data_IF_662404480544
#
_entry.id   IF_662404480544
#
_cell.length_a   1.000
_cell.length_b   1.000
_cell.length_c   1.000
_cell.angle_alpha   90.00
_cell.angle_beta   90.00
_cell.angle_gamma   90.00
#
_symmetry.space_group_name_H-M   'P 1'
#
loop_
_entity.id
_entity.type
_entity.pdbx_description
1 polymer ?
#
# COMPACT_ATOMS: atom_id res chain seq x y z
N UNK A 1 -9.51 -39.90 -15.38
CA UNK A 1 -9.32 -39.43 -14.26
C UNK A 1 -10.07 -37.88 -14.37
N UNK A 2 -11.23 -37.56 -13.23
CA UNK A 2 -12.13 -36.52 -13.15
C UNK A 2 -11.06 -35.42 -13.20
N UNK A 3 -10.99 -34.55 -13.65
CA UNK A 3 -10.34 -33.41 -13.48
C UNK A 3 -11.18 -32.13 -13.08
N UNK A 4 -10.92 -32.27 -11.36
CA UNK A 4 -11.65 -31.21 -10.55
C UNK A 4 -11.17 -30.40 -10.99
N UNK A 5 -12.08 -29.18 -11.31
CA UNK A 5 -11.70 -27.57 -11.54
C UNK A 5 -10.58 -27.18 -10.64
N UNK A 6 -9.63 -26.50 -10.74
CA UNK A 6 -8.59 -26.59 -10.25
C UNK A 6 -8.74 -24.35 -9.73
N UNK A 7 -10.47 -24.05 -9.86
CA UNK A 7 -10.33 -22.85 -9.58
C UNK A 7 -10.67 -22.60 -8.18
N UNK A 8 -10.41 -23.41 -7.12
CA UNK A 8 -10.85 -22.93 -5.82
C UNK A 8 -9.44 -22.12 -4.83
N UNK A 9 -9.18 -21.17 -4.58
CA UNK A 9 -7.92 -20.83 -3.94
C UNK A 9 -7.62 -21.92 -3.04
N UNK A 10 -6.65 -22.08 -2.77
CA UNK A 10 -6.19 -22.96 -1.66
C UNK A 10 -5.58 -21.59 -0.40
N UNK A 11 -6.16 -22.34 0.52
CA UNK A 11 -5.79 -20.74 2.17
C UNK A 11 -4.85 -21.96 2.93
N UNK A 12 -3.44 -21.28 3.09
CA UNK A 12 -2.47 -22.08 4.18
C UNK A 12 -2.34 -21.12 5.24
N UNK A 13 -2.02 -21.42 6.36
CA UNK A 13 -1.93 -21.17 7.54
C UNK A 13 -0.39 -20.77 8.31
N UNK A 14 0.66 -20.00 8.60
CA UNK A 14 2.08 -19.63 8.92
C UNK A 14 2.25 -20.51 10.51
N UNK A 15 2.98 -20.57 10.99
CA UNK A 15 3.33 -20.88 12.33
C UNK A 15 3.30 -19.62 12.98
N UNK A 16 3.33 -19.67 14.12
CA UNK A 16 2.79 -18.24 15.24
C UNK A 16 4.70 -17.99 14.85
N UNK A 17 4.67 -16.35 14.89
CA UNK A 17 5.98 -15.59 14.75
C UNK A 17 5.45 -14.82 15.89
N UNK A 18 6.33 -13.71 16.35
CA UNK A 18 6.23 -12.56 17.23
C UNK A 18 5.31 -11.88 16.12
N UNK A 19 4.92 -10.57 17.35
CA UNK A 19 3.84 -9.39 16.00
C UNK A 19 4.53 -8.82 16.05
N UNK A 20 4.38 -8.04 14.29
CA UNK A 20 5.26 -7.02 14.40
C UNK A 20 4.96 -5.58 14.79
N UNK A 21 4.04 -5.80 15.61
CA UNK A 21 3.31 -4.54 15.65
C UNK A 21 2.76 -3.93 17.33
N UNK A 22 2.53 -5.06 18.06
CA UNK A 22 2.26 -5.07 19.34
C UNK A 22 3.18 -6.29 20.50
N UNK A 23 4.12 -5.48 21.13
CA UNK A 23 4.60 -6.15 22.11
C UNK A 23 4.20 -6.91 22.86
N UNK A 24 4.66 -8.53 22.13
CA UNK A 24 3.92 -9.53 23.59
C UNK A 24 3.05 -10.37 22.74
N UNK A 25 2.27 -9.85 21.87
CA UNK A 25 1.68 -10.57 20.90
C UNK A 25 2.37 -11.20 19.77
N UNK A 26 1.26 -12.61 19.50
CA UNK A 26 1.90 -13.47 18.64
C UNK A 26 1.24 -13.21 16.96
N UNK A 27 1.27 -13.33 15.83
CA UNK A 27 1.19 -13.28 14.70
C UNK A 27 1.24 -14.87 14.11
N UNK A 28 -0.18 -14.86 13.09
CA UNK A 28 -0.44 -15.97 12.25
C UNK A 28 -0.91 -15.04 11.42
N UNK A 29 -1.09 -15.84 9.97
CA UNK A 29 -1.28 -15.58 8.88
C UNK A 29 -2.24 -16.26 8.10
N UNK A 30 -3.45 -16.16 7.43
CA UNK A 30 -3.98 -17.11 6.74
C UNK A 30 -3.32 -16.66 4.73
N UNK A 31 -2.87 -17.09 4.29
CA UNK A 31 -2.32 -16.71 2.86
C UNK A 31 -2.95 -17.37 1.65
N UNK A 32 -2.80 -17.11 0.32
CA UNK A 32 -3.22 -17.83 -0.57
C UNK A 32 -2.54 -17.24 -1.71
N UNK A 33 -2.32 -17.74 -2.83
CA UNK A 33 -1.66 -17.27 -4.09
C UNK A 33 -2.25 -17.13 -5.09
N UNK A 34 -2.25 -15.96 -5.91
CA UNK A 34 -2.58 -14.66 -6.74
C UNK A 34 -1.78 -15.20 -8.17
N UNK A 35 -2.38 -16.23 -8.98
CA UNK A 35 -1.89 -16.76 -9.92
C UNK A 35 -2.64 -16.67 -10.88
N UNK A 36 -2.11 -16.91 -12.32
CA UNK A 36 -3.36 -16.97 -13.61
C UNK A 36 -4.34 -16.01 -13.63
N UNK A 37 -5.00 -15.84 -14.61
CA UNK A 37 -5.46 -15.06 -15.13
C UNK A 37 -7.10 -14.40 -14.24
N UNK A 38 -7.51 -15.02 -13.49
CA UNK A 38 -8.19 -15.05 -12.17
C UNK A 38 -7.99 -14.18 -11.01
N UNK A 39 -6.23 -13.85 -11.30
CA UNK A 39 -5.60 -13.33 -9.91
C UNK A 39 -6.17 -11.93 -10.01
N UNK A 40 -6.80 -11.30 -10.46
CA UNK A 40 -7.49 -9.76 -10.30
C UNK A 40 -8.68 -9.89 -9.82
N UNK A 41 -9.70 -10.75 -10.29
CA UNK A 41 -10.81 -10.69 -9.84
C UNK A 41 -10.93 -11.45 -8.21
N UNK A 42 -9.55 -12.55 -8.03
CA UNK A 42 -9.69 -12.82 -6.68
C UNK A 42 -8.73 -11.74 -5.91
N UNK A 43 -8.39 -11.04 -6.34
CA UNK A 43 -7.18 -10.05 -5.28
C UNK A 43 -8.75 -9.17 -4.77
N UNK A 44 -9.47 -8.89 -5.75
CA UNK A 44 -10.52 -7.92 -5.71
C UNK A 44 -11.76 -8.40 -4.36
N UNK A 45 -11.92 -9.37 -4.73
CA UNK A 45 -12.54 -10.16 -3.61
C UNK A 45 -11.85 -10.40 -2.18
N UNK A 46 -10.50 -10.63 -2.47
CA UNK A 46 -9.77 -10.91 -1.05
C UNK A 46 -9.66 -9.84 -0.14
N UNK A 47 -9.27 -8.22 -0.96
CA UNK A 47 -9.38 -6.79 -0.24
C UNK A 47 -10.05 -6.85 0.41
N UNK A 48 -11.66 -7.12 -0.20
CA UNK A 48 -12.88 -6.57 0.13
C UNK A 48 -13.24 -7.26 1.48
N UNK A 49 -12.68 -8.70 1.57
CA UNK A 49 -12.17 -9.74 2.51
C UNK A 49 -11.17 -9.40 3.93
N UNK A 50 -10.23 -7.77 3.49
CA UNK A 50 -9.49 -7.72 4.54
C UNK A 50 -8.17 -8.35 4.25
N UNK A 51 -7.79 -9.36 3.17
CA UNK A 51 -6.41 -9.80 2.66
C UNK A 51 -6.10 -8.28 2.33
N UNK A 52 -4.34 -8.49 1.91
CA UNK A 52 -3.71 -7.61 1.63
C UNK A 52 -2.42 -8.51 0.93
N UNK A 53 -1.75 -8.03 0.22
CA UNK A 53 -1.16 -8.54 -0.91
C UNK A 53 0.40 -8.09 -1.19
N UNK A 54 1.22 -8.72 -1.19
CA UNK A 54 2.65 -9.10 -1.15
C UNK A 54 3.38 -10.29 -2.06
N UNK A 55 3.46 -9.77 -3.52
CA UNK A 55 3.75 -9.87 -4.75
C UNK A 55 2.81 -11.11 -5.67
N UNK A 56 2.83 -12.74 -5.41
CA UNK A 56 1.62 -13.33 -6.06
C UNK A 56 1.08 -13.61 -4.82
N UNK A 57 0.98 -12.85 -3.50
CA UNK A 57 0.72 -13.65 -2.16
C UNK A 57 -0.26 -12.54 -1.87
N UNK A 58 -2.09 -13.33 -1.70
CA UNK A 58 -2.24 -12.46 -0.91
C UNK A 58 -2.57 -13.28 0.83
N UNK A 59 -2.49 -12.13 1.85
CA UNK A 59 -2.60 -12.95 3.07
C UNK A 59 -3.39 -11.91 4.40
N UNK A 60 -4.04 -12.47 5.33
CA UNK A 60 -4.67 -11.75 6.38
C UNK A 60 -4.50 -11.90 7.53
N UNK A 61 -4.15 -11.00 8.68
CA UNK A 61 -4.14 -12.11 10.31
C UNK A 61 -5.02 -12.98 10.75
N UNK A 62 -4.85 -13.89 11.23
CA UNK A 62 -5.99 -14.94 11.86
C UNK A 62 -4.82 -14.88 13.14
N UNK A 63 -4.67 -14.22 14.25
CA UNK A 63 -4.16 -14.99 15.02
C UNK A 63 -4.94 -15.04 16.21
N UNK A 64 -5.06 -16.26 17.40
CA UNK A 64 -5.78 -16.72 18.04
C UNK A 64 -6.40 -16.16 18.88
N UNK A 65 -5.60 -14.93 19.64
CA UNK A 65 -6.12 -14.41 20.83
C UNK A 65 -6.58 -13.03 20.40
N UNK A 66 -5.64 -12.39 19.34
CA UNK A 66 -5.75 -10.65 18.53
C UNK A 66 -6.67 -10.41 17.34
N UNK A 67 -7.38 -9.64 17.53
CA UNK A 67 -7.85 -8.59 16.25
C UNK A 67 -7.71 -7.53 16.26
N UNK A 68 -6.36 -6.41 16.54
CA UNK A 68 -6.33 -5.14 16.56
C UNK A 68 -5.98 -4.80 15.10
N UNK A 69 -5.29 -6.26 14.35
CA UNK A 69 -5.47 -5.58 12.82
C UNK A 69 -6.52 -5.27 12.06
N UNK A 70 -6.66 -4.39 12.09
CA UNK A 70 -8.02 -4.09 10.67
C UNK A 70 -8.22 -3.32 10.05
N UNK A 71 -8.58 -3.93 8.69
CA UNK A 71 -8.39 -3.44 7.37
C UNK A 71 -9.22 -2.19 7.19
N UNK A 72 -8.38 -0.59 6.66
CA UNK A 72 -9.13 0.22 6.41
C UNK A 72 -8.70 1.26 5.00
N UNK A 73 -9.62 1.71 4.75
CA UNK A 73 -10.53 2.20 3.49
C UNK A 73 -10.61 3.88 4.04
N UNK A 74 -10.07 4.55 2.63
CA UNK A 74 -10.96 6.13 3.25
C UNK A 74 -11.56 6.23 1.75
N UNK A 75 -12.82 7.20 2.00
CA UNK A 75 -13.64 7.39 1.10
C UNK A 75 -13.40 8.37 0.12
N UNK A 76 -12.82 8.09 -0.75
CA UNK A 76 -12.43 9.11 -1.87
C UNK A 76 -12.87 10.14 -2.00
N UNK A 77 -14.24 10.12 -2.63
CA UNK A 77 -15.22 11.06 -2.77
C UNK A 77 -15.38 12.05 -1.72
N UNK A 78 -15.80 11.64 -0.45
CA UNK A 78 -15.88 12.70 0.42
C UNK A 78 -14.82 13.45 1.13
N UNK A 79 -13.61 12.72 0.95
CA UNK A 79 -12.05 13.31 1.19
C UNK A 79 -12.23 14.75 1.61
N UNK A 80 -11.91 15.02 2.88
CA UNK A 80 -11.54 16.84 2.59
C UNK A 80 -10.16 16.85 3.54
N UNK A 81 -9.41 17.56 3.03
CA UNK A 81 -7.79 17.88 3.49
C UNK A 81 -8.25 18.51 4.63
N UNK A 82 -7.18 17.72 5.85
CA UNK A 82 -7.09 18.69 7.04
C UNK A 82 -6.19 19.64 6.91
N UNK A 83 -6.28 20.91 7.89
CA UNK A 83 -5.51 22.03 7.33
C UNK A 83 -3.94 21.94 7.42
N UNK A 84 -3.50 20.66 8.20
CA UNK A 84 -2.36 19.80 8.21
C UNK A 84 -1.79 19.40 7.15
N UNK A 85 -2.98 18.34 6.06
CA UNK A 85 -2.55 17.75 4.97
C UNK A 85 -2.57 18.68 4.11
N UNK A 86 -3.42 20.07 4.13
CA UNK A 86 -3.03 21.12 2.80
C UNK A 86 -1.51 21.90 2.99
N UNK A 87 -1.21 21.96 4.48
CA UNK A 87 0.37 22.75 3.76
C UNK A 87 1.17 21.59 3.72
N UNK A 88 0.73 20.17 3.99
CA UNK A 88 1.88 19.25 3.44
C UNK A 88 1.65 19.52 2.11
N UNK A 89 0.54 19.36 1.30
CA UNK A 89 0.59 19.46 -0.21
C UNK A 89 0.89 20.79 -0.79
N UNK A 90 0.88 21.70 -0.05
CA UNK A 90 1.44 23.32 -0.70
C UNK A 90 2.54 22.72 -0.78
N UNK A 91 3.37 22.23 0.67
CA UNK A 91 4.82 22.18 0.98
C UNK A 91 5.55 21.35 -0.04
N UNK A 92 5.16 20.56 -1.19
CA UNK A 92 5.24 19.83 -1.89
C UNK A 92 4.63 19.87 -3.54
N UNK A 93 4.53 21.33 -3.84
CA UNK A 93 3.76 21.88 -5.30
C UNK A 93 4.78 20.84 -5.92
N UNK A 94 5.49 21.33 -5.74
CA UNK A 94 7.14 20.95 -6.75
C UNK A 94 7.15 19.62 -6.63
N UNK A 95 6.51 18.43 -5.98
CA UNK A 95 6.16 17.11 -6.27
C UNK A 95 5.09 17.11 -7.65
N UNK A 96 5.99 15.65 -8.38
CA UNK A 96 4.78 15.23 -9.41
C UNK A 96 4.59 14.11 -9.27
N UNK A 97 3.90 13.00 -8.81
CA UNK A 97 3.84 12.07 -8.98
C UNK A 97 2.98 11.28 -10.87
N UNK A 98 3.89 10.40 -11.07
CA UNK A 98 3.33 9.92 -12.36
C UNK A 98 3.47 8.32 -12.21
N UNK A 99 2.43 7.56 -12.46
CA UNK A 99 1.85 6.86 -12.55
C UNK A 99 1.82 5.61 -13.80
N UNK A 100 2.99 4.53 -13.38
CA UNK A 100 3.91 3.84 -14.76
C UNK A 100 3.86 2.27 -14.88
N UNK A 101 3.59 1.60 -15.83
CA UNK A 101 4.21 0.19 -15.76
C UNK A 101 4.90 0.37 -14.36
N UNK A 102 4.56 -1.13 -13.96
CA UNK A 102 6.03 -0.99 -13.04
C UNK A 102 7.32 -1.82 -13.61
N UNK A 103 8.15 -0.86 -13.65
CA UNK A 103 9.71 -1.52 -14.50
C UNK A 103 10.67 -1.04 -12.84
N UNK A 104 11.51 -2.07 -12.55
CA UNK A 104 12.79 -1.96 -11.39
C UNK A 104 13.78 -1.08 -12.06
N UNK A 105 14.06 0.03 -11.51
CA UNK A 105 15.46 0.54 -11.64
C UNK A 105 16.43 0.87 -10.57
N UNK A 106 17.39 1.00 -10.66
CA UNK A 106 18.24 1.25 -9.91
C UNK A 106 18.30 2.31 -9.00
N UNK A 107 17.77 3.35 -9.50
CA UNK A 107 17.81 5.15 -8.82
C UNK A 107 16.05 4.31 -7.54
N UNK A 108 15.44 3.79 -8.30
CA UNK A 108 14.19 3.10 -7.04
C UNK A 108 14.80 2.18 -5.95
N UNK A 109 15.78 1.46 -6.61
CA UNK A 109 16.61 0.68 -5.25
C UNK A 109 17.20 1.23 -4.52
N UNK A 110 17.94 2.27 -5.22
CA UNK A 110 18.75 3.30 -4.08
C UNK A 110 17.95 3.88 -2.87
N UNK A 111 16.59 4.60 -3.07
CA UNK A 111 15.59 5.15 -1.86
C UNK A 111 15.07 4.10 -1.35
N UNK A 112 14.94 2.88 -2.06
CA UNK A 112 14.53 1.77 -1.01
C UNK A 112 15.46 1.28 0.10
N UNK A 113 16.51 1.09 -0.42
CA UNK A 113 17.92 0.88 0.75
C UNK A 113 18.03 1.95 1.68
N UNK A 114 18.20 2.97 1.33
CA UNK A 114 18.20 4.35 2.36
C UNK A 114 16.75 4.10 3.39
N UNK A 115 15.51 3.95 2.82
CA UNK A 115 14.32 3.76 2.82
C UNK A 115 14.21 2.79 4.19
N UNK A 116 14.73 1.76 4.09
CA UNK A 116 14.82 0.50 4.70
C UNK A 116 16.10 0.36 5.90
N UNK A 117 17.05 1.29 5.58
CA UNK A 117 18.31 1.79 6.83
C UNK A 117 17.99 2.28 7.40
N UNK A 118 16.95 3.54 7.30
CA UNK A 118 16.57 4.45 8.09
C UNK A 118 15.44 3.95 9.46
N UNK A 119 14.19 3.16 8.67
CA UNK A 119 13.06 2.92 8.93
C UNK A 119 12.67 1.15 9.71
N UNK A 120 13.19 0.55 9.25
CA UNK A 120 13.49 -1.23 9.14
C UNK A 120 14.48 -1.82 9.37
N UNK A 121 15.55 -1.36 10.02
CA UNK A 121 16.26 -1.62 10.25
C UNK A 121 16.29 -3.67 10.38
N UNK A 122 15.46 -3.60 11.93
CA UNK A 122 15.00 -5.28 12.12
C UNK A 122 14.03 -5.88 11.42
N UNK A 123 13.69 -5.54 10.41
CA UNK A 123 12.69 -6.04 9.49
C UNK A 123 12.80 -6.78 7.90
N UNK A 124 12.03 -7.69 8.47
CA UNK A 124 12.28 -8.75 7.40
C UNK A 124 12.32 -8.43 6.23
N UNK A 125 12.51 -7.09 5.76
CA UNK A 125 12.51 -6.97 4.43
C UNK A 125 14.53 -5.93 3.97
N UNK A 126 14.96 -6.21 5.38
CA UNK A 126 15.91 -5.35 6.05
C UNK A 126 17.49 -5.61 4.88
N UNK A 127 17.11 -7.27 4.91
CA UNK A 127 18.12 -7.82 3.24
C UNK A 127 17.91 -8.38 2.55
N UNK A 128 16.70 -7.21 1.89
CA UNK A 128 16.17 -7.46 0.70
C UNK A 128 17.33 -7.33 -0.76
N UNK A 129 17.84 -7.53 -1.37
CA UNK A 129 18.72 -7.49 -2.34
C UNK A 129 17.74 -7.08 -3.56
N UNK A 130 18.49 -6.45 -4.77
CA UNK A 130 18.14 -5.49 -6.10
C UNK A 130 17.37 -6.56 -6.70
N UNK A 131 17.61 -8.32 -6.28
CA UNK A 131 16.71 -8.99 -7.40
C UNK A 131 15.44 -8.86 -6.39
N UNK A 132 15.48 -9.68 -5.45
CA UNK A 132 14.25 -9.42 -4.60
C UNK A 132 13.27 -8.16 -5.08
N UNK A 133 13.66 -6.81 -4.86
CA UNK A 133 13.57 -5.54 -5.36
C UNK A 133 12.67 -5.89 -6.28
N UNK A 134 13.52 -5.85 -7.82
CA UNK A 134 13.15 -6.31 -9.19
C UNK A 134 11.42 -7.57 -8.83
N UNK A 135 12.13 -8.38 -8.19
CA UNK A 135 10.52 -9.33 -8.15
C UNK A 135 9.35 -8.33 -7.88
N UNK A 136 9.63 -8.71 -6.49
CA UNK A 136 8.30 -7.10 -5.54
C UNK A 136 8.18 -6.15 -6.80
N UNK A 137 8.76 -5.58 -7.87
CA UNK A 137 8.01 -4.95 -8.69
C UNK A 137 7.17 -5.10 -10.02
N UNK A 138 7.93 -6.49 -10.36
CA UNK A 138 7.83 -7.31 -11.71
C UNK A 138 6.43 -8.46 -11.72
N UNK A 139 6.93 -9.01 -10.41
CA UNK A 139 6.38 -10.12 -10.64
C UNK A 139 4.26 -9.75 -9.91
N UNK A 140 3.77 -9.59 -10.49
CA UNK A 140 2.13 -9.61 -10.30
C UNK A 140 1.42 -9.90 -11.24
N UNK A 141 0.28 -10.48 -11.03
CA UNK A 141 -0.84 -11.43 -11.76
C UNK A 141 -1.79 -10.26 -12.01
N UNK A 142 -1.53 -8.80 -11.41
CA UNK A 142 -2.85 -8.37 -11.06
C UNK A 142 -2.49 -6.50 -11.40
N UNK A 143 -3.44 -5.91 -11.88
CA UNK A 143 -3.52 -5.02 -12.48
C UNK A 143 -2.66 -3.87 -11.28
N UNK A 144 -1.30 -3.71 -11.70
CA UNK A 144 -0.55 -3.29 -10.57
C UNK A 144 0.12 -1.98 -11.50
N UNK A 145 -0.26 -0.62 -10.68
CA UNK A 145 0.91 0.44 -10.97
C UNK A 145 1.96 0.99 -10.00
N UNK A 146 3.08 1.65 -10.53
CA UNK A 146 4.10 2.32 -10.01
C UNK A 146 3.74 3.93 -10.08
N UNK A 147 3.89 4.55 -8.97
CA UNK A 147 3.82 5.94 -8.74
C UNK A 147 5.14 6.43 -8.57
N UNK A 148 5.89 7.01 -9.47
CA UNK A 148 6.90 7.91 -8.97
C UNK A 148 7.01 8.99 -8.69
N UNK A 149 7.63 9.79 -7.47
CA UNK A 149 7.19 11.10 -6.84
C UNK A 149 8.44 11.75 -7.17
N UNK A 150 8.92 12.65 -8.16
CA UNK A 150 10.09 13.25 -8.58
C UNK A 150 9.68 15.02 -9.21
N UNK A 151 10.61 15.51 -8.62
CA UNK A 151 10.80 17.23 -8.37
C UNK A 151 10.82 17.35 -10.09
N UNK A 152 9.58 18.45 -10.15
CA UNK A 152 9.28 18.98 -11.68
C UNK A 152 10.28 19.78 -12.13
N UNK A 153 10.73 19.01 -13.18
CA UNK A 153 11.70 20.03 -13.65
C UNK A 153 11.51 20.83 -14.99
N UNK A 154 11.87 21.49 -15.95
CA UNK A 154 11.83 23.00 -16.68
C UNK A 154 10.69 22.67 -17.75
N UNK A 155 10.71 21.10 -18.09
CA UNK A 155 9.61 20.22 -19.32
C UNK A 155 8.15 19.92 -18.48
N UNK A 156 7.94 19.67 -16.79
CA UNK A 156 6.73 18.99 -16.46
C UNK A 156 5.74 20.31 -16.69
N UNK A 157 5.71 21.34 -17.25
CA UNK A 157 4.49 22.08 -17.59
C UNK A 157 3.92 21.66 -19.00
N UNK A 158 4.78 21.00 -19.67
CA UNK A 158 4.55 20.51 -20.51
C UNK A 158 4.09 18.85 -21.01
N UNK A 159 5.02 17.83 -20.13
CA UNK A 159 4.31 16.41 -19.64
C UNK A 159 4.09 15.98 -18.76
N UNK A 160 3.37 16.98 -17.83
CA UNK A 160 3.03 16.56 -16.75
C UNK A 160 3.64 15.92 -15.61
N UNK A 161 4.94 15.62 -16.40
CA UNK A 161 6.09 14.31 -15.09
C UNK A 161 7.06 15.15 -14.86
N UNK A 162 8.04 14.56 -13.66
CA UNK A 162 8.74 14.92 -13.33
C UNK A 162 9.94 14.24 -13.69
N UNK A 163 11.06 15.25 -13.89
CA UNK A 163 12.28 14.88 -14.12
C UNK A 163 13.16 15.07 -13.42
N UNK A 164 13.47 15.64 -12.25
CA UNK A 164 14.19 16.28 -11.15
C UNK A 164 14.63 15.03 -10.31
N UNK A 165 14.89 14.92 -9.02
CA UNK A 165 15.26 13.64 -8.25
C UNK A 165 14.12 13.20 -7.72
N UNK A 166 14.08 11.89 -7.85
CA UNK A 166 12.71 10.39 -7.25
C UNK A 166 13.39 10.37 -5.53
N UNK A 167 11.97 10.87 -5.26
CA UNK A 167 11.75 11.13 -3.31
C UNK A 167 11.10 10.46 -2.84
N UNK A 168 10.24 9.76 -3.56
CA UNK A 168 8.87 8.88 -3.27
C UNK A 168 8.75 8.05 -4.48
N UNK A 169 8.19 6.22 -4.13
CA UNK A 169 7.56 5.64 -4.75
C UNK A 169 6.48 4.86 -4.35
N UNK A 170 5.27 4.49 -5.03
CA UNK A 170 4.24 3.55 -4.23
C UNK A 170 4.10 2.52 -5.21
N UNK A 171 3.98 1.14 -5.07
CA UNK A 171 2.92 0.08 -5.49
C UNK A 171 1.74 0.16 -5.20
N UNK A 172 1.19 0.04 -6.46
CA UNK A 172 -0.47 0.12 -6.21
C UNK A 172 -0.91 -0.82 -6.97
N UNK A 173 -1.92 -1.53 -6.40
CA UNK A 173 -3.15 -1.89 -6.85
C UNK A 173 -4.33 -1.47 -7.48
N UNK A 174 -4.85 -1.66 -8.76
CA UNK A 174 -6.18 -1.01 -9.79
C UNK A 174 -6.54 -2.21 -9.29
N UNK A 175 -7.99 -1.77 -8.32
CA UNK A 175 -8.95 -2.52 -7.96
C UNK A 175 -10.61 -2.07 -8.59
N UNK A 176 -11.39 -3.23 -8.73
CA UNK A 176 -12.64 -2.58 -9.50
C UNK A 176 -13.22 -1.20 -8.69
N UNK A 177 -13.04 -0.96 -7.63
CA UNK A 177 -13.80 -0.03 -6.70
C UNK A 177 -12.78 1.08 -6.06
N UNK A 178 -11.33 0.69 -5.91
CA UNK A 178 -10.33 1.43 -5.05
C UNK A 178 -9.17 1.28 -5.69
N UNK A 179 -7.99 2.21 -5.42
CA UNK A 179 -6.34 2.01 -5.42
C UNK A 179 -5.97 1.12 -3.69
N UNK A 180 -5.40 0.40 -4.18
CA UNK A 180 -4.53 -0.53 -2.86
C UNK A 180 -3.14 -0.02 -3.08
N UNK A 181 -2.88 0.45 -1.44
CA UNK A 181 -1.42 0.58 -1.65
C UNK A 181 -0.64 -0.37 -0.98
N UNK A 182 -0.04 -1.20 -1.96
CA UNK A 182 0.64 -2.63 -1.63
C UNK A 182 1.63 -1.92 -1.09
N UNK A 183 2.76 -1.31 -1.15
CA UNK A 183 3.81 -1.00 -0.81
C UNK A 183 4.13 0.12 -0.93
N UNK A 184 5.16 0.91 -0.16
CA UNK A 184 5.25 2.88 -0.20
C UNK A 184 6.62 3.26 0.58
N UNK A 185 7.39 3.40 -0.30
CA UNK A 185 9.08 4.09 0.19
C UNK A 185 9.13 5.22 0.09
N UNK A 186 10.39 6.32 0.35
CA UNK A 186 10.65 7.71 0.15
C UNK A 186 11.92 7.33 0.85
N UNK A 187 12.40 8.97 -0.02
CA UNK A 187 13.83 9.08 0.29
C UNK A 187 13.66 9.54 2.38
N UNK A 188 14.30 9.27 3.20
CA UNK A 188 14.41 9.57 4.36
C UNK A 188 14.75 10.75 4.70
N UNK A 189 15.82 11.56 3.87
CA UNK A 189 16.53 12.49 4.07
C UNK A 189 15.27 14.03 3.95
N UNK A 190 14.14 13.41 2.75
CA UNK A 190 13.68 14.27 2.99
C UNK A 190 12.77 14.72 3.84
N UNK A 191 12.67 14.27 5.43
CA UNK A 191 11.75 13.95 6.44
C UNK A 191 10.92 15.47 6.35
N UNK A 192 11.19 16.25 6.36
CA UNK A 192 10.56 17.48 6.75
C UNK A 192 9.22 17.72 5.19
N UNK A 193 9.13 16.76 4.36
CA UNK A 193 8.36 16.90 3.27
C UNK A 193 7.12 15.98 3.77
N UNK A 194 7.21 15.18 4.76
CA UNK A 194 6.10 14.35 5.13
C UNK A 194 5.40 13.29 3.82
N UNK A 195 6.51 13.00 3.33
CA UNK A 195 5.76 12.32 2.00
C UNK A 195 5.21 11.17 1.74
N UNK A 196 5.59 10.60 2.87
CA UNK A 196 4.39 9.23 3.17
C UNK A 196 2.75 10.03 3.22
N UNK A 197 2.80 11.18 4.39
CA UNK A 197 1.33 12.16 3.37
C UNK A 197 1.13 12.38 2.49
N UNK A 198 2.09 12.66 1.43
CA UNK A 198 1.78 13.43 0.37
C UNK A 198 1.57 12.32 -0.59
N UNK A 199 1.93 10.79 -0.40
CA UNK A 199 1.55 9.68 -0.92
C UNK A 199 -0.06 9.57 -0.93
N UNK A 200 0.19 9.28 -0.02
CA UNK A 200 -1.34 9.35 0.63
C UNK A 200 -2.42 10.17 -0.64
N UNK A 201 -2.33 11.58 0.22
CA UNK A 201 -3.39 12.36 -0.51
C UNK A 201 -3.50 12.14 -2.05
N UNK A 202 -2.26 12.08 -2.57
CA UNK A 202 -2.36 11.98 -3.89
C UNK A 202 -2.60 10.88 -4.44
N UNK A 203 -3.31 9.56 -3.70
CA UNK A 203 -3.26 8.63 -3.99
C UNK A 203 -5.10 9.03 -3.67
N UNK A 204 -6.00 9.48 -3.07
CA UNK A 204 -7.05 9.98 -2.73
C UNK A 204 -7.62 10.92 -3.79
N UNK A 205 -6.80 11.67 -4.57
CA UNK A 205 -6.80 12.34 -5.23
C UNK A 205 -7.34 11.31 -7.19
N UNK A 206 -6.22 10.79 -7.14
CA UNK A 206 -6.30 9.98 -8.16
C UNK A 206 -7.58 8.82 -7.93
N UNK A 207 -7.73 8.57 -7.03
CA UNK A 207 -9.19 7.50 -6.97
C UNK A 207 -10.81 8.24 -7.16
N UNK A 208 -10.36 9.90 -6.97
CA UNK A 208 -11.79 10.18 -7.34
C UNK A 208 -11.53 10.82 -8.67
N UNK A 209 -10.58 10.76 -9.56
CA UNK A 209 -10.11 11.23 -10.87
C UNK A 209 -10.61 10.24 -11.22
N UNK A 210 -10.28 8.80 -11.16
CA UNK A 210 -11.13 7.32 -11.60
C UNK A 210 -12.24 7.28 -11.38
N UNK A 211 -12.63 7.75 -10.62
CA UNK A 211 -14.66 7.56 -10.44
C UNK A 211 -14.64 5.95 -9.54
N UNK A 212 -13.04 5.43 -8.63
CA UNK A 212 -13.20 5.09 -7.83
C UNK A 212 -13.33 5.51 -5.85
N UNK A 213 -14.25 4.66 -5.24
CA UNK A 213 -14.98 5.03 -4.50
C UNK A 213 -13.99 4.89 -2.97
N UNK A 214 -12.69 4.34 -3.13
CA UNK A 214 -12.39 3.86 -2.20
C UNK A 214 -10.02 4.06 -2.32
N UNK A 215 -10.02 4.37 -1.19
CA UNK A 215 -8.22 4.42 -0.96
C UNK A 215 -7.59 2.81 -0.06
N UNK A 216 -7.16 1.50 -0.45
CA UNK A 216 -6.79 1.33 0.66
C UNK A 216 -5.62 0.95 1.33
N UNK A 217 -6.16 1.42 2.76
CA UNK A 217 -4.81 1.50 3.79
C UNK A 217 -3.98 0.55 3.91
N UNK A 218 -4.64 -0.35 3.90
CA UNK A 218 -4.29 -1.73 4.67
C UNK A 218 -4.57 -1.79 6.13
N UNK A 219 -3.89 -2.39 6.92
CA UNK A 219 -4.31 -2.33 8.30
C UNK A 219 -3.72 -1.13 9.10
N UNK A 220 -4.69 -0.77 9.68
CA UNK A 220 -4.78 0.54 11.18
C UNK A 220 -4.88 -0.91 11.99
N UNK A 221 -3.15 -0.70 12.90
CA UNK A 221 -3.11 -1.53 14.18
C UNK A 221 -3.47 -0.54 15.71
N UNK A 222 -4.66 -0.60 16.32
CA UNK A 222 -4.79 0.42 17.50
C UNK A 222 -3.87 0.07 18.52
N UNK A 223 -2.56 0.87 19.23
CA UNK A 223 -1.56 0.53 20.19
C UNK A 223 -0.27 0.55 19.21
N UNK A 224 -0.15 0.50 17.84
CA UNK A 224 0.73 0.35 17.47
C UNK A 224 1.63 1.82 16.86
N UNK A 225 2.59 2.10 17.06
CA UNK A 225 2.97 3.49 16.89
C UNK A 225 3.00 3.76 15.03
N UNK A 226 3.28 2.18 14.57
CA UNK A 226 3.79 2.33 12.73
C UNK A 226 2.51 2.58 11.90
N UNK A 227 1.86 1.99 13.18
CA UNK A 227 0.11 1.94 12.24
C UNK A 227 -0.52 2.99 12.58
N UNK A 228 -0.57 3.40 13.64
CA UNK A 228 -1.96 4.66 14.04
C UNK A 228 -1.97 5.73 13.09
N UNK A 229 -0.80 6.56 12.27
CA UNK A 229 -1.30 7.41 11.46
C UNK A 229 -2.41 7.28 10.76
N UNK A 230 -2.88 5.82 10.30
CA UNK A 230 -3.78 5.75 8.60
C UNK A 230 -5.29 6.14 9.42
N UNK A 231 -5.41 6.09 10.90
CA UNK A 231 -6.83 6.67 11.56
C UNK A 231 -7.13 8.28 11.05
N UNK A 232 -5.99 8.65 10.55
CA UNK A 232 -6.48 10.31 10.56
C UNK A 232 -6.63 10.63 9.10
N UNK A 233 -7.04 9.91 8.09
CA UNK A 233 -7.64 10.07 6.94
C UNK A 233 -9.29 9.79 6.88
N UNK A 234 -9.94 10.79 7.18
CA UNK A 234 -10.65 10.63 7.44
C UNK A 234 -12.02 11.55 6.24
N UNK A 235 -13.13 10.74 5.90
CA UNK A 235 -13.98 9.46 6.17
C UNK A 235 -13.69 8.72 6.11
N UNK A 236 -13.16 7.48 6.74
CA UNK A 236 -12.80 6.13 6.72
C UNK A 236 -13.47 5.12 6.72
N UNK A 237 -13.69 4.10 6.39
CA UNK A 237 -14.34 2.78 7.01
C UNK A 237 -13.04 1.46 7.13
N UNK A 238 -13.86 0.95 7.85
CA UNK A 238 -13.23 -0.06 8.64
C UNK A 238 -13.94 -2.05 8.87
N UNK A 239 -13.02 -2.37 8.67
CA UNK A 239 -13.60 -4.14 8.32
C UNK A 239 -13.40 -4.55 9.52
N UNK A 240 -15.24 -4.54 10.27
CA UNK A 240 -15.61 -5.38 11.33
C UNK A 240 -16.23 -6.17 11.07
N UNK A 241 -16.37 -7.21 12.21
CA UNK A 241 -16.95 -9.01 12.38
C UNK A 241 -18.86 -8.75 11.27
N UNK A 242 -19.25 -7.36 11.29
CA UNK A 242 -20.88 -7.02 10.96
C UNK A 242 -20.35 -6.70 9.19
N UNK A 243 -19.11 -6.11 8.67
CA UNK A 243 -18.72 -5.90 7.47
C UNK A 243 -18.18 -4.56 7.86
N UNK A 244 -17.87 -3.63 6.10
CA UNK A 244 -17.48 -2.55 6.53
C UNK A 244 -18.46 -1.06 7.00
N UNK A 245 -17.61 -0.49 8.42
CA UNK A 245 -18.62 0.10 9.27
C UNK A 245 -17.61 1.90 8.96
N UNK A 246 -17.99 2.79 8.76
CA UNK A 246 -18.11 4.04 8.32
C UNK A 246 -17.63 4.67 10.12
N UNK A 247 -16.20 4.98 10.26
CA UNK A 247 -15.66 5.85 11.55
C UNK A 247 -16.82 7.19 11.68
N UNK A 248 -16.84 7.32 12.80
CA UNK A 248 -17.22 8.96 13.43
C UNK A 248 -15.77 9.67 12.99
N UNK A 249 -15.97 11.26 11.74
CA UNK A 249 -14.78 12.02 12.06
C UNK A 249 -14.44 12.41 13.39
#
# INVERSE_FOLDING_TARGET
>A
MTQHSRDTPQFYLTAPSPCPYLPGQEERKVFTHLVGERAGELNDVLTHGGFRRSQSIAYRPACETCRACVSVRVIADEFVPSRGMRRIAERNADVVGDMRTPAPTSEQYSVFRAYLDARHHDGGMADMSVLDYAMMIEDSHVETGLIEYRLRGPDTRFTGRGQGDLLAVALTDVLSDGLSMVYSFFDPDAGTRSLGTLMILDHIARAKQMGLAYVYLGYWVPGSRKMHYKGRFQPQERLMPAGWIRVPA
#
